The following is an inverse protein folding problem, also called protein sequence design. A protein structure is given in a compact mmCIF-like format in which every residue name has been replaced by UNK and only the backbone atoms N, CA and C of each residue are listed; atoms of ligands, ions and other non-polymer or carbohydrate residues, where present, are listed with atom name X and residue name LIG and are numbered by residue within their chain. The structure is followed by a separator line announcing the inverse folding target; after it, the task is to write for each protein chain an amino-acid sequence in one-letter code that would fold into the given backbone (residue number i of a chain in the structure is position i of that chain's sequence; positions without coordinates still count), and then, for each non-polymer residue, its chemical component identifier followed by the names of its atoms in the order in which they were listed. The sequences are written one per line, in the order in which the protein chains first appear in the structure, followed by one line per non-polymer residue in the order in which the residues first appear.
data_IF_684563945708
#
_entry.id   IF_684563945708
#
_cell.length_a   1.000
_cell.length_b   1.000
_cell.length_c   1.000
_cell.angle_alpha   90.00
_cell.angle_beta   90.00
_cell.angle_gamma   90.00
#
_symmetry.space_group_name_H-M   'P 1'
#
loop_
_entity.id
_entity.type
_entity.pdbx_description
1 polymer ?
#
# COMPACT_ATOMS: atom_id res chain seq x y z
N UNK A 1 -55.57 42.92 -32.94
CA UNK A 1 -54.52 41.89 -33.13
C UNK A 1 -53.30 42.38 -31.76
N UNK A 2 -53.42 41.67 -31.40
CA UNK A 2 -52.32 41.13 -29.55
C UNK A 2 -52.21 39.13 -29.59
N UNK A 3 -51.11 38.83 -30.06
CA UNK A 3 -50.58 38.08 -30.30
C UNK A 3 -49.28 37.41 -29.27
N UNK A 4 -49.94 36.26 -28.56
CA UNK A 4 -49.07 35.34 -27.38
C UNK A 4 -47.86 35.90 -27.24
N UNK A 5 -47.59 36.21 -26.04
CA UNK A 5 -46.45 35.98 -25.22
C UNK A 5 -46.51 35.40 -24.41
N UNK A 6 -47.07 33.85 -23.70
CA UNK A 6 -46.76 32.83 -22.78
C UNK A 6 -46.25 31.15 -23.34
N UNK A 7 -45.16 31.38 -23.33
CA UNK A 7 -44.29 30.30 -22.88
C UNK A 7 -43.14 30.51 -22.61
N UNK A 8 -42.63 31.18 -21.56
CA UNK A 8 -41.25 30.93 -21.07
C UNK A 8 -41.04 31.04 -19.65
N UNK A 9 -42.08 31.00 -18.96
CA UNK A 9 -41.87 31.33 -17.68
C UNK A 9 -42.01 29.50 -16.78
N UNK A 10 -41.34 28.65 -17.72
CA UNK A 10 -41.27 27.23 -16.70
C UNK A 10 -39.94 26.63 -16.31
N UNK A 11 -39.17 27.76 -17.09
CA UNK A 11 -37.77 26.78 -17.42
C UNK A 11 -36.50 27.09 -15.91
N UNK A 12 -37.20 28.02 -15.01
CA UNK A 12 -35.63 29.00 -14.24
C UNK A 12 -36.23 28.34 -12.61
N UNK A 13 -36.92 27.47 -12.17
CA UNK A 13 -36.77 27.28 -11.02
C UNK A 13 -36.90 25.71 -10.54
N UNK A 14 -35.46 25.41 -10.91
CA UNK A 14 -34.26 24.49 -10.27
C UNK A 14 -33.25 25.67 -9.57
N UNK A 15 -33.87 25.73 -7.88
CA UNK A 15 -33.14 26.60 -7.27
C UNK A 15 -31.93 25.54 -7.36
N UNK A 16 -30.81 25.48 -7.20
CA UNK A 16 -29.65 25.13 -7.07
C UNK A 16 -29.57 25.14 -5.06
N UNK A 17 -30.64 24.12 -4.74
CA UNK A 17 -30.37 23.56 -3.20
C UNK A 17 -28.96 23.41 -3.23
N UNK A 18 -28.54 24.36 -3.01
CA UNK A 18 -27.29 23.99 -2.25
C UNK A 18 -27.05 22.89 -1.38
N UNK A 19 -26.81 21.96 -1.56
CA UNK A 19 -26.59 20.73 -0.90
C UNK A 19 -25.71 21.10 0.15
N UNK A 20 -25.54 21.28 1.17
CA UNK A 20 -24.93 21.38 2.62
C UNK A 20 -23.85 20.16 2.60
N UNK A 21 -22.69 20.60 1.59
CA UNK A 21 -21.63 19.18 2.37
C UNK A 21 -21.40 19.03 3.72
N UNK A 22 -21.94 17.95 3.97
CA UNK A 22 -21.22 17.99 5.46
C UNK A 22 -19.74 16.89 5.34
N UNK A 23 -18.65 17.90 5.81
CA UNK A 23 -17.36 16.50 5.29
C UNK A 23 -17.51 15.58 6.26
N UNK A 24 -16.89 14.38 6.23
CA UNK A 24 -16.95 13.60 6.65
C UNK A 24 -15.98 13.12 7.78
N UNK A 25 -16.26 13.33 9.02
CA UNK A 25 -15.35 13.28 10.44
C UNK A 25 -14.26 12.15 9.95
N UNK A 26 -12.94 12.52 9.85
CA UNK A 26 -11.66 11.80 9.40
C UNK A 26 -11.62 11.23 10.71
N UNK A 27 -11.60 9.27 10.45
CA UNK A 27 -11.25 8.49 11.83
C UNK A 27 -9.67 8.41 11.47
N UNK A 28 -9.33 9.49 12.37
CA UNK A 28 -7.46 9.42 12.18
C UNK A 28 -6.58 7.97 12.70
N UNK A 29 -7.34 7.35 13.86
CA UNK A 29 -6.77 6.64 14.45
C UNK A 29 -6.79 5.49 13.49
N UNK A 30 -7.93 5.04 12.52
CA UNK A 30 -7.62 3.72 11.79
C UNK A 30 -6.59 3.91 10.68
N UNK A 31 -6.31 5.37 10.07
CA UNK A 31 -5.35 5.29 9.31
C UNK A 31 -3.96 5.21 9.42
N UNK A 32 -3.83 5.90 10.85
CA UNK A 32 -2.42 5.89 11.55
C UNK A 32 -2.09 4.26 11.79
N UNK A 33 -3.17 3.23 12.80
CA UNK A 33 -2.63 2.34 13.02
C UNK A 33 -2.39 1.43 11.92
N UNK A 34 -3.50 1.18 10.58
CA UNK A 34 -3.41 0.06 9.80
C UNK A 34 -2.11 0.90 8.89
N UNK A 35 -1.96 2.41 8.65
CA UNK A 35 0.11 2.28 7.99
C UNK A 35 0.92 1.97 9.05
N UNK A 36 1.02 2.35 10.35
CA UNK A 36 2.10 2.32 11.19
C UNK A 36 2.27 0.52 11.06
N UNK A 37 1.38 -0.82 11.13
CA UNK A 37 1.38 -1.43 11.30
C UNK A 37 2.07 -2.07 9.78
N UNK A 38 1.20 -2.10 8.54
CA UNK A 38 1.46 -2.20 7.50
C UNK A 38 3.53 -2.01 7.41
N UNK A 39 3.40 -0.52 7.38
CA UNK A 39 4.92 -0.07 7.45
C UNK A 39 5.86 -0.84 8.42
N UNK A 40 5.59 -1.07 9.37
CA UNK A 40 6.64 -1.27 10.33
C UNK A 40 6.66 -2.64 10.45
N UNK A 41 5.33 -3.69 10.40
CA UNK A 41 5.50 -5.00 10.75
C UNK A 41 5.74 -5.55 9.13
N UNK A 42 6.36 -5.32 8.41
CA UNK A 42 6.47 -5.59 6.84
C UNK A 42 8.08 -6.04 7.21
N UNK A 43 8.57 -4.94 7.89
CA UNK A 43 9.92 -4.83 7.43
C UNK A 43 10.51 -5.56 9.09
N UNK A 44 10.10 -6.25 9.99
CA UNK A 44 10.30 -7.27 10.85
C UNK A 44 11.07 -8.33 10.68
N UNK A 45 10.13 -9.33 9.62
CA UNK A 45 10.85 -10.32 8.93
C UNK A 45 12.31 -10.22 8.11
N UNK A 46 11.94 -9.07 6.82
CA UNK A 46 13.01 -8.96 5.96
C UNK A 46 14.02 -8.57 6.89
N UNK A 47 14.12 -7.66 7.58
CA UNK A 47 14.98 -7.03 9.05
C UNK A 47 15.66 -8.18 9.94
N UNK A 48 15.51 -9.07 10.49
CA UNK A 48 15.64 -10.15 11.16
C UNK A 48 16.48 -11.09 10.32
N UNK A 49 16.11 -11.25 9.21
CA UNK A 49 16.74 -11.96 8.08
C UNK A 49 18.38 -11.26 7.48
N UNK A 50 18.33 -10.33 7.57
CA UNK A 50 19.45 -9.53 6.95
C UNK A 50 20.17 -9.83 8.33
N UNK A 51 19.53 -8.99 9.56
CA UNK A 51 20.36 -9.02 10.68
C UNK A 51 21.15 -10.29 10.77
N UNK A 52 20.61 -11.93 11.22
CA UNK A 52 21.34 -12.96 11.31
C UNK A 52 22.01 -13.42 9.88
N UNK A 53 21.68 -12.54 9.03
CA UNK A 53 23.12 -12.86 7.51
C UNK A 53 24.36 -11.51 8.11
N UNK A 54 24.36 -10.38 8.48
CA UNK A 54 25.37 -9.56 8.50
C UNK A 54 26.08 -10.02 9.90
N UNK A 55 25.67 -10.82 10.90
CA UNK A 55 26.25 -11.46 11.92
C UNK A 55 26.92 -12.34 11.97
N UNK A 56 26.15 -13.03 11.32
CA UNK A 56 26.91 -14.60 11.29
C UNK A 56 27.60 -15.11 10.39
N UNK A 57 27.22 -14.21 8.83
CA UNK A 57 28.14 -14.47 7.86
C UNK A 57 28.93 -13.45 7.07
N UNK A 58 28.26 -12.08 7.41
CA UNK A 58 28.92 -10.98 6.80
C UNK A 58 30.16 -10.11 7.31
N UNK A 59 29.72 -10.11 8.79
CA UNK A 59 30.95 -9.89 9.90
C UNK A 59 32.41 -10.71 9.64
N UNK A 60 32.13 -11.61 10.59
CA UNK A 60 32.81 -12.57 10.13
C UNK A 60 33.87 -13.09 9.18
N UNK A 61 33.32 -13.12 8.20
CA UNK A 61 34.04 -13.62 7.20
C UNK A 61 33.89 -12.88 5.86
N UNK A 62 33.45 -11.39 6.40
CA UNK A 62 34.00 -10.83 5.08
C UNK A 62 34.60 -9.35 5.67
N UNK A 63 33.89 -8.81 6.48
CA UNK A 63 34.53 -7.51 7.51
C UNK A 63 35.61 -7.98 8.50
N UNK A 64 35.96 -9.18 9.04
CA UNK A 64 37.08 -9.53 9.40
C UNK A 64 38.25 -9.97 9.55
N UNK A 65 38.27 -10.38 7.66
CA UNK A 65 39.41 -10.97 6.85
C UNK A 65 39.94 -10.02 7.08
N UNK A 66 41.58 -10.35 7.23
CA UNK A 66 42.91 -10.01 7.59
C UNK A 66 43.81 -9.31 6.94
N UNK A 67 43.44 -9.49 5.28
CA UNK A 67 43.82 -9.35 4.12
C UNK A 67 42.64 -8.93 3.40
N UNK A 68 42.58 -7.93 2.20
CA UNK A 68 42.22 -7.59 1.00
C UNK A 68 41.87 -9.08 -0.39
N UNK A 69 43.43 -9.68 0.04
CA UNK A 69 43.30 -10.43 -1.52
C UNK A 69 42.60 -11.83 -0.85
N UNK A 70 42.39 -12.49 0.27
CA UNK A 70 42.02 -12.88 0.81
C UNK A 70 40.46 -13.46 0.75
N UNK A 71 39.79 -12.05 0.53
CA UNK A 71 38.68 -11.96 0.27
C UNK A 71 37.83 -12.40 -0.97
N UNK A 72 38.83 -12.03 -2.33
CA UNK A 72 38.54 -13.20 -3.14
C UNK A 72 39.15 -14.35 -3.86
N UNK A 73 40.27 -15.08 -2.54
CA UNK A 73 41.18 -16.26 -2.81
C UNK A 73 40.46 -17.49 -1.92
N UNK A 74 40.15 -16.70 -0.61
CA UNK A 74 39.21 -17.74 0.32
C UNK A 74 37.77 -17.87 0.31
N UNK A 75 37.05 -19.26 -0.04
CA UNK A 75 35.61 -19.53 -0.36
C UNK A 75 34.80 -18.74 0.31
N UNK A 76 34.95 -18.63 2.21
CA UNK A 76 33.75 -18.15 2.87
C UNK A 76 34.06 -16.90 2.18
N UNK A 77 34.67 -15.70 2.49
CA UNK A 77 34.56 -14.77 2.71
C UNK A 77 34.58 -13.95 1.15
N UNK A 78 34.49 -14.62 0.02
CA UNK A 78 33.95 -14.53 -1.36
C UNK A 78 32.52 -15.52 -1.55
N UNK A 79 31.97 -16.28 -0.56
CA UNK A 79 30.55 -16.83 -1.13
C UNK A 79 29.98 -15.55 0.29
N UNK A 80 30.24 -15.26 1.15
CA UNK A 80 29.65 -13.94 1.77
C UNK A 80 29.49 -12.78 0.81
N UNK A 81 30.33 -12.58 -0.11
CA UNK A 81 30.38 -11.23 -0.83
C UNK A 81 29.42 -11.48 -1.46
N UNK A 82 29.56 -12.52 -1.81
CA UNK A 82 28.35 -13.00 -3.55
C UNK A 82 27.12 -12.92 -3.27
N UNK A 83 26.83 -13.51 -1.89
CA UNK A 83 25.41 -13.70 -0.96
C UNK A 83 24.83 -12.64 -1.21
N UNK A 84 25.66 -11.29 -0.46
CA UNK A 84 25.07 -10.34 0.10
C UNK A 84 24.01 -9.65 -1.02
N UNK A 85 24.35 -8.98 -2.03
CA UNK A 85 22.72 -8.66 -3.06
C UNK A 85 22.07 -9.93 -3.23
N UNK A 86 21.95 -10.90 -2.92
CA UNK A 86 21.11 -11.73 -3.14
C UNK A 86 20.12 -12.26 -1.70
N UNK A 87 20.85 -11.93 -0.61
CA UNK A 87 20.27 -11.65 0.18
C UNK A 87 19.09 -10.60 0.40
N UNK A 88 20.21 -9.07 -0.19
CA UNK A 88 19.20 -8.30 -0.31
C UNK A 88 18.09 -8.05 -0.97
N UNK A 89 18.39 -8.64 -2.12
CA UNK A 89 16.73 -9.27 -3.28
C UNK A 89 16.00 -9.90 -2.62
N UNK A 90 16.27 -11.18 -1.62
CA UNK A 90 15.30 -11.45 -1.10
C UNK A 90 14.71 -10.84 -0.07
N UNK A 91 15.12 -10.07 0.93
CA UNK A 91 14.56 -8.91 1.88
C UNK A 91 13.42 -8.12 1.41
N UNK A 92 14.25 -7.62 0.15
CA UNK A 92 13.31 -6.83 -0.94
C UNK A 92 11.72 -7.65 -1.36
N UNK A 93 12.05 -8.86 -2.02
CA UNK A 93 11.00 -9.92 -2.33
C UNK A 93 10.12 -9.92 -0.67
N UNK A 94 10.80 -10.27 0.62
CA UNK A 94 9.83 -10.67 1.57
C UNK A 94 9.27 -9.21 2.39
N UNK A 95 9.62 -7.85 1.94
CA UNK A 95 8.65 -6.81 2.30
C UNK A 95 8.27 -6.80 1.82
N UNK A 96 8.00 -6.66 -0.03
CA UNK A 96 7.02 -6.57 -0.33
C UNK A 96 5.80 -7.53 0.10
N UNK A 97 6.18 -8.62 0.40
CA UNK A 97 5.25 -9.93 0.17
C UNK A 97 4.31 -9.67 1.60
N UNK A 98 4.95 -9.24 2.72
CA UNK A 98 4.68 -9.05 4.12
C UNK A 98 3.64 -7.39 3.97
N UNK A 99 4.21 -6.46 3.15
CA UNK A 99 3.19 -5.75 2.94
C UNK A 99 1.84 -5.60 2.48
N UNK A 100 2.05 -6.57 1.83
CA UNK A 100 1.09 -7.13 0.60
C UNK A 100 0.05 -7.72 1.85
N UNK A 101 0.76 -8.88 2.40
CA UNK A 101 -0.19 -10.09 3.68
C UNK A 101 -0.54 -8.94 4.83
N UNK A 102 -0.12 -7.68 5.32
CA UNK A 102 -0.67 -7.21 6.23
C UNK A 102 -1.92 -5.99 5.87
N UNK A 103 -1.56 -5.66 4.34
CA UNK A 103 -2.78 -4.75 3.53
C UNK A 103 -3.86 -5.62 3.69
N UNK A 104 -3.68 -6.80 2.86
CA UNK A 104 -4.61 -7.87 2.77
C UNK A 104 -5.29 -8.04 4.00
N UNK A 105 -4.81 -8.20 4.89
CA UNK A 105 -5.80 -8.18 6.50
C UNK A 105 -6.73 -7.13 6.84
N UNK A 106 -6.03 -6.24 6.76
CA UNK A 106 -6.87 -5.06 7.20
C UNK A 106 -8.00 -4.80 5.91
N UNK A 107 -7.90 -5.07 4.71
CA UNK A 107 -8.43 -5.17 3.48
C UNK A 107 -10.24 -6.13 4.03
N UNK A 108 -9.51 -6.93 4.81
CA UNK A 108 -10.06 -7.94 4.48
C UNK A 108 -11.25 -7.94 6.08
N UNK A 109 -10.56 -6.90 6.94
CA UNK A 109 -11.22 -6.84 8.23
C UNK A 109 -12.27 -5.41 7.51
N UNK A 110 -11.92 -4.65 6.89
CA UNK A 110 -12.86 -3.51 6.53
C UNK A 110 -13.91 -4.05 5.51
N UNK A 111 -13.99 -4.92 4.77
CA UNK A 111 -14.79 -5.70 3.90
C UNK A 111 -15.93 -6.82 5.14
N UNK A 112 -15.28 -7.37 5.77
CA UNK A 112 -16.17 -7.85 6.67
C UNK A 112 -17.14 -6.84 8.30
N UNK A 113 -16.71 -5.04 8.22
CA UNK A 113 -17.33 -4.41 8.56
C UNK A 113 -18.22 -3.77 7.12
N UNK A 114 -18.17 -3.92 6.28
CA UNK A 114 -18.97 -3.33 5.76
C UNK A 114 -18.54 -3.52 3.94
N UNK A 115 -19.30 -4.62 3.43
CA UNK A 115 -18.46 -4.33 1.55
C UNK A 115 -18.25 -3.31 0.69
N UNK A 116 -16.86 -4.03 0.24
CA UNK A 116 -16.73 -3.23 -1.55
C UNK A 116 -17.96 -2.76 -2.12
N UNK A 117 -18.56 -1.90 -2.64
CA UNK A 117 -19.28 -1.35 -3.33
C UNK A 117 -18.88 -0.69 -4.45
N UNK A 118 -19.22 -1.43 -5.89
CA UNK A 118 -18.60 -0.54 -7.23
C UNK A 118 -19.67 0.49 -7.53
N UNK A 119 -19.51 1.60 -7.99
CA UNK A 119 -19.74 2.65 -8.17
C UNK A 119 -20.21 3.78 -7.34
N UNK A 120 -21.03 5.31 -7.60
CA UNK A 120 -20.65 6.64 -7.25
C UNK A 120 -20.95 6.46 -5.15
N UNK A 121 -20.52 6.46 -4.73
CA UNK A 121 -20.71 6.99 -3.21
C UNK A 121 -20.80 8.22 -3.09
N UNK A 122 -22.10 8.67 -2.76
CA UNK A 122 -22.25 10.27 -2.26
C UNK A 122 -21.59 10.58 -1.26
N UNK A 123 -20.90 11.84 -1.41
CA UNK A 123 -19.96 12.02 -0.61
C UNK A 123 -20.69 13.24 0.23
N UNK A 124 -21.18 13.94 -0.02
CA UNK A 124 -22.84 14.64 0.77
C UNK A 124 -23.27 14.09 1.68
N UNK A 125 -23.43 12.89 1.95
CA UNK A 125 -24.25 12.48 3.23
C UNK A 125 -23.20 11.29 4.11
N UNK A 126 -23.06 11.53 5.23
CA UNK A 126 -22.60 10.67 5.85
C UNK A 126 -22.02 9.42 5.75
N UNK A 127 -21.64 8.63 5.62
CA UNK A 127 -21.97 6.83 5.56
C UNK A 127 -20.74 5.79 5.84
N UNK A 128 -20.43 4.89 6.23
CA UNK A 128 -19.66 4.01 7.04
C UNK A 128 -19.21 3.66 5.99
N UNK A 129 -19.74 3.16 4.78
CA UNK A 129 -19.21 3.00 3.87
C UNK A 129 -18.14 4.15 2.84
N UNK A 130 -18.45 5.44 2.99
CA UNK A 130 -17.83 6.35 2.53
C UNK A 130 -16.15 6.44 3.16
N UNK A 131 -16.21 6.38 4.68
CA UNK A 131 -15.36 6.34 5.28
C UNK A 131 -14.54 5.02 5.32
N UNK A 132 -14.87 4.17 4.89
CA UNK A 132 -14.07 2.82 4.82
C UNK A 132 -13.26 3.19 3.66
N UNK A 133 -14.08 2.73 2.59
CA UNK A 133 -13.79 3.30 1.15
C UNK A 133 -12.39 4.06 1.31
N UNK A 134 -12.55 5.49 1.72
CA UNK A 134 -11.28 6.12 2.05
C UNK A 134 -10.13 5.47 3.07
N UNK A 135 -10.49 4.77 4.18
CA UNK A 135 -9.57 3.76 4.54
C UNK A 135 -8.60 3.07 4.05
N UNK A 136 -9.72 2.19 2.99
CA UNK A 136 -9.02 0.89 2.37
C UNK A 136 -8.04 1.68 1.48
N UNK A 137 -8.51 2.74 0.09
CA UNK A 137 -7.77 3.62 -0.67
C UNK A 137 -6.20 4.16 0.29
N UNK A 138 -6.38 4.45 1.30
CA UNK A 138 -5.38 4.88 2.01
C UNK A 138 -4.44 3.74 2.38
N UNK A 139 -4.75 2.88 2.63
CA UNK A 139 -3.53 1.78 2.97
C UNK A 139 -3.13 0.75 1.60
N UNK A 140 -4.66 0.98 0.69
CA UNK A 140 -3.29 0.64 -0.57
C UNK A 140 -2.17 1.92 -1.15
N UNK A 141 -2.20 2.96 -1.16
CA UNK A 141 -1.21 3.72 -1.32
C UNK A 141 0.53 3.59 -0.50
N UNK A 142 0.53 2.74 0.51
CA UNK A 142 1.82 2.29 0.90
C UNK A 142 2.47 1.23 0.02
N UNK A 143 1.95 0.12 0.15
CA UNK A 143 1.85 -1.04 -0.21
C UNK A 143 2.43 -0.52 -2.40
N UNK A 144 1.46 0.18 -2.64
CA UNK A 144 1.29 1.10 -4.18
C UNK A 144 2.50 1.42 -4.24
N UNK A 145 3.26 2.31 -3.47
CA UNK A 145 3.86 3.15 -3.43
C UNK A 145 5.38 2.52 -3.17
N UNK A 146 5.72 1.61 -2.40
CA UNK A 146 6.74 0.78 -2.22
C UNK A 146 7.02 -0.50 -3.35
N UNK A 147 5.81 -0.44 -4.05
CA UNK A 147 6.39 -1.32 -5.56
C UNK A 147 6.52 0.05 -6.73
N UNK A 148 6.11 0.42 -6.93
CA UNK A 148 5.75 2.00 -8.00
C UNK A 148 7.12 2.62 -7.71
N UNK A 149 7.93 2.53 -6.72
CA UNK A 149 9.61 3.22 -6.64
C UNK A 149 10.03 2.27 -6.08
N UNK A 150 10.16 1.01 -6.34
CA UNK A 150 10.75 -0.34 -5.38
C UNK A 150 11.53 -0.40 -7.28
N UNK A 151 12.44 -1.57 -6.79
CA UNK A 151 13.51 -2.35 -7.84
C UNK A 151 12.13 -3.13 -8.78
N UNK A 152 11.47 -3.37 -8.27
CA UNK A 152 10.14 -3.99 -8.96
C UNK A 152 8.58 -3.88 -9.26
N UNK A 153 8.89 -2.97 -10.19
CA UNK A 153 7.30 -2.16 -10.52
C UNK A 153 6.46 -3.24 -10.85
N UNK A 154 6.56 -4.20 -12.26
CA UNK A 154 5.92 -5.18 -12.44
C UNK A 154 5.62 -6.14 -11.84
N UNK A 155 5.34 -6.07 -9.91
CA UNK A 155 5.01 -6.86 -9.29
C UNK A 155 3.58 -5.87 -8.97
N UNK A 156 3.09 -5.05 -9.29
CA UNK A 156 2.13 -4.06 -8.95
C UNK A 156 0.73 -4.79 -8.71
N UNK A 157 0.86 -5.62 -10.51
CA UNK A 157 -0.26 -6.61 -10.98
C UNK A 157 -0.85 -7.61 -9.93
N UNK A 158 0.65 -7.91 -9.66
CA UNK A 158 0.32 -9.65 -8.28
C UNK A 158 0.01 -9.08 -7.29
N UNK A 159 0.24 -7.58 -6.64
CA UNK A 159 0.33 -7.47 -5.41
C UNK A 159 -1.38 -6.95 -5.32
N UNK A 160 -1.86 -6.37 -6.44
CA UNK A 160 -3.45 -5.73 -5.97
C UNK A 160 -4.74 -7.35 -6.36
N UNK A 161 -3.96 -8.04 -7.06
CA UNK A 161 -4.60 -9.04 -7.18
C UNK A 161 -4.45 -10.33 -5.65
N UNK A 162 -4.00 -9.80 -5.36
CA UNK A 162 -2.97 -10.72 -3.77
C UNK A 162 -3.81 -10.13 -3.09
N UNK A 163 -4.29 -8.75 -2.33
CA UNK A 163 -4.59 -8.21 -1.47
C UNK A 163 -6.04 -8.05 -2.08
N UNK A 164 -6.76 -8.75 -2.92
CA UNK A 164 -8.48 -9.05 -4.11
C UNK A 164 -8.79 -7.22 -3.88
N UNK A 165 -8.24 -6.31 -3.80
CA UNK A 165 -8.62 -4.64 -4.27
C UNK A 165 -9.05 -4.65 -5.68
N UNK A 166 -8.45 -5.65 -6.12
CA UNK A 166 -8.96 -5.53 -7.73
C UNK A 166 -8.80 -6.59 -9.01
N UNK A 167 -9.34 -7.06 -9.64
CA UNK A 167 -8.63 -8.06 -10.84
C UNK A 167 -7.97 -7.48 -11.51
N UNK A 168 -6.73 -7.49 -11.39
CA UNK A 168 -6.33 -6.90 -12.93
C UNK A 168 -6.08 -7.92 -13.48
N UNK A 169 -6.43 -8.45 -15.04
CA UNK A 169 -6.57 -9.49 -16.02
C UNK A 169 -6.73 -9.02 -17.33
#
# INVERSE_FOLDING_TARGET
MKKNSNNQDQENNNGDLDIIKEEQPIKWHWYLIGFVSVYFISWVFPGILFFLYIFLFFVPYFLETSNFILIFTELEPLLSLLLFPIVLIICAFLHIFFAAAITKFWYGVTQKISPAKDGVIPRNIPSKTASLYHIRSFLLKYPKNTIMKGMFPWLFTWMFNFIGSTNYG
#
